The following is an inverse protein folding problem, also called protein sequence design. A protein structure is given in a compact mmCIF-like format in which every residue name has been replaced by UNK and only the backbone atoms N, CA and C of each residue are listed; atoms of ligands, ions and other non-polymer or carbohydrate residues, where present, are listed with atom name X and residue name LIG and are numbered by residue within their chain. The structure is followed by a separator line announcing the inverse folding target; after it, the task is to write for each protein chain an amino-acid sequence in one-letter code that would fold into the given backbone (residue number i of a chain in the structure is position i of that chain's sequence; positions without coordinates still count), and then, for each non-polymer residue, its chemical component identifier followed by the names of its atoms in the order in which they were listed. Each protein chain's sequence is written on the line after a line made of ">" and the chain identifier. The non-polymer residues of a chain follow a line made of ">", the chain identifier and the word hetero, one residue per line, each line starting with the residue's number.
data_IF_120467452343
#
_entry.id   IF_120467452343
#
_cell.length_a   1.000
_cell.length_b   1.000
_cell.length_c   1.000
_cell.angle_alpha   90.00
_cell.angle_beta   90.00
_cell.angle_gamma   90.00
#
_symmetry.space_group_name_H-M   'P 1'
#
loop_
_entity.id
_entity.type
_entity.pdbx_description
1 polymer ?
#
# COMPACT_ATOMS: atom_id res chain seq x y z
N UNK A 1 6.74 -0.97 26.19
CA UNK A 1 7.70 0.16 26.21
C UNK A 1 7.50 0.33 24.49
N UNK A 2 6.43 1.17 24.49
CA UNK A 2 6.12 2.16 22.82
C UNK A 2 7.25 2.57 23.01
N UNK A 3 8.07 3.31 24.02
CA UNK A 3 9.50 3.76 24.49
C UNK A 3 10.74 3.36 24.10
N UNK A 4 10.81 2.11 23.27
CA UNK A 4 12.22 1.34 23.27
C UNK A 4 12.65 1.90 21.45
N UNK A 5 11.53 2.17 21.04
CA UNK A 5 11.83 2.53 19.64
C UNK A 5 10.97 3.86 18.68
N UNK A 6 11.95 5.36 19.27
CA UNK A 6 10.66 6.33 19.09
C UNK A 6 10.88 6.58 17.41
N UNK A 7 11.69 6.08 16.45
CA UNK A 7 11.71 5.88 15.03
C UNK A 7 10.13 5.49 15.04
N UNK A 8 9.74 3.90 14.78
CA UNK A 8 9.34 3.35 14.30
C UNK A 8 7.23 3.97 14.69
N UNK A 9 7.66 4.41 16.09
CA UNK A 9 6.25 4.93 15.97
C UNK A 9 5.98 6.32 15.60
N UNK A 10 7.03 6.76 15.19
CA UNK A 10 7.01 7.96 14.66
C UNK A 10 6.64 7.84 13.10
N UNK A 11 7.52 6.77 12.16
CA UNK A 11 7.42 6.82 10.92
C UNK A 11 6.21 6.35 10.86
N UNK A 12 5.73 5.40 11.29
CA UNK A 12 4.66 4.58 11.50
C UNK A 12 3.17 5.49 11.17
N UNK A 13 3.17 6.57 11.90
CA UNK A 13 2.23 7.69 12.30
C UNK A 13 2.29 8.77 11.17
N UNK A 14 3.42 9.51 10.24
CA UNK A 14 3.20 10.08 9.42
C UNK A 14 2.88 8.90 7.91
N UNK A 15 3.26 7.44 7.96
CA UNK A 15 2.57 7.06 6.86
C UNK A 15 1.11 6.98 7.10
N UNK A 16 0.47 6.85 8.15
CA UNK A 16 -0.71 6.69 8.72
C UNK A 16 -1.66 8.00 8.46
N UNK A 17 -0.72 9.13 8.12
CA UNK A 17 -1.46 10.55 8.03
C UNK A 17 -1.27 10.57 6.59
N UNK A 18 -0.30 9.85 5.49
CA UNK A 18 -0.52 9.94 4.26
C UNK A 18 -1.02 9.08 3.60
N UNK A 19 -1.43 8.02 4.14
CA UNK A 19 -2.31 6.92 4.01
C UNK A 19 -3.92 7.62 3.91
N UNK A 20 -4.57 8.30 4.26
CA UNK A 20 -5.74 8.64 4.92
C UNK A 20 -5.83 10.33 3.77
N UNK A 21 -4.52 11.24 3.38
CA UNK A 21 -4.44 12.10 2.67
C UNK A 21 -4.69 11.54 1.32
N UNK A 22 -3.91 10.44 0.46
CA UNK A 22 -3.69 9.66 -0.27
C UNK A 22 -4.90 9.27 -0.67
N UNK A 23 -5.30 7.80 -0.01
CA UNK A 23 -6.38 7.40 -0.09
C UNK A 23 -7.75 7.76 -0.66
N UNK A 24 -7.60 9.02 0.52
CA UNK A 24 -9.30 10.00 0.37
C UNK A 24 -9.16 10.31 -1.23
N UNK A 25 -7.82 10.81 -1.37
CA UNK A 25 -7.92 11.80 -2.56
C UNK A 25 -8.51 10.86 -3.68
N UNK A 26 -7.84 9.54 -3.43
CA UNK A 26 -7.37 8.24 -4.59
C UNK A 26 -8.74 7.94 -5.19
N UNK A 27 -9.84 8.13 -3.92
CA UNK A 27 -11.15 7.82 -3.94
C UNK A 27 -11.93 8.97 -4.88
N UNK A 28 -11.77 9.97 -4.30
CA UNK A 28 -12.07 11.34 -5.21
C UNK A 28 -12.06 11.17 -6.62
N UNK A 29 -10.51 11.21 -6.77
CA UNK A 29 -9.91 11.18 -8.72
C UNK A 29 -10.78 10.06 -9.22
N UNK A 30 -11.34 9.05 -8.62
CA UNK A 30 -11.96 7.85 -9.14
C UNK A 30 -13.42 8.19 -9.10
N UNK A 31 -13.78 9.02 -8.55
CA UNK A 31 -15.67 9.24 -8.18
C UNK A 31 -16.29 10.61 -9.27
N UNK A 32 -14.83 11.58 -9.55
CA UNK A 32 -14.54 12.35 -10.07
C UNK A 32 -14.16 12.62 -11.63
N UNK A 33 -13.54 11.62 -11.68
CA UNK A 33 -13.07 11.27 -13.36
C UNK A 33 -13.15 9.91 -13.83
N UNK A 34 -14.35 9.26 -13.39
CA UNK A 34 -14.65 7.78 -13.91
C UNK A 34 -13.91 7.38 -15.06
N UNK A 35 -13.92 8.57 -16.10
CA UNK A 35 -13.72 7.60 -17.03
C UNK A 35 -12.18 7.77 -17.55
N UNK A 36 -11.25 7.23 -16.13
CA UNK A 36 -10.19 6.84 -15.68
C UNK A 36 -10.25 5.24 -15.52
N UNK A 37 -10.83 4.85 -15.75
CA UNK A 37 -11.00 3.74 -15.68
C UNK A 37 -10.92 2.73 -17.04
N UNK A 38 -11.36 3.60 -17.91
CA UNK A 38 -11.66 3.21 -19.54
C UNK A 38 -10.44 3.77 -20.04
N UNK A 39 -10.11 4.53 -19.66
CA UNK A 39 -8.39 5.09 -20.21
C UNK A 39 -7.41 4.73 -19.44
N UNK A 40 -6.67 4.17 -19.04
CA UNK A 40 -6.17 3.97 -18.03
C UNK A 40 -4.60 4.78 -18.43
N UNK A 41 -4.19 4.60 -19.33
CA UNK A 41 -2.73 5.03 -19.40
C UNK A 41 -2.34 6.25 -20.65
N UNK A 42 -3.50 6.53 -21.22
CA UNK A 42 -3.46 7.96 -21.89
C UNK A 42 -4.25 9.03 -20.96
N UNK A 43 -5.19 8.80 -19.92
CA UNK A 43 -5.81 9.69 -19.21
C UNK A 43 -4.89 10.75 -17.84
N UNK A 44 -4.70 11.93 -17.97
CA UNK A 44 -3.95 12.37 -17.49
C UNK A 44 -4.59 13.92 -17.20
N UNK A 45 -5.11 14.58 -15.54
CA UNK A 45 -5.57 15.78 -15.65
C UNK A 45 -4.21 16.43 -14.56
N UNK A 46 -4.27 17.64 -13.91
CA UNK A 46 -3.64 18.25 -12.94
C UNK A 46 -3.91 17.48 -11.67
N UNK A 47 -5.27 16.97 -11.66
CA UNK A 47 -5.67 16.63 -10.11
C UNK A 47 -4.83 15.28 -9.86
N UNK A 48 -5.17 14.51 -10.78
CA UNK A 48 -4.72 12.92 -10.90
C UNK A 48 -3.46 12.73 -10.62
N UNK A 49 -2.52 13.96 -11.60
CA UNK A 49 -1.03 14.21 -11.48
C UNK A 49 -0.62 14.94 -10.53
N UNK A 50 -1.03 15.83 -9.34
CA UNK A 50 -0.67 16.04 -8.09
C UNK A 50 -0.68 15.53 -7.07
N UNK A 51 -1.89 14.12 -7.41
CA UNK A 51 -2.13 13.34 -6.29
C UNK A 51 -0.74 12.03 -6.15
N UNK A 52 -0.06 11.78 -7.87
CA UNK A 52 0.89 10.72 -7.97
C UNK A 52 1.81 11.44 -7.50
N UNK A 53 2.34 12.93 -7.63
CA UNK A 53 3.72 13.48 -7.36
C UNK A 53 3.74 13.69 -5.59
N UNK A 54 2.59 14.40 -5.09
CA UNK A 54 2.42 14.09 -3.63
C UNK A 54 2.61 12.79 -3.12
N UNK A 55 2.68 11.65 -3.51
CA UNK A 55 2.64 10.46 -3.25
C UNK A 55 4.13 10.07 -3.57
N UNK A 56 4.58 9.98 -4.51
CA UNK A 56 6.03 10.37 -4.92
C UNK A 56 6.94 10.85 -3.85
N UNK A 57 6.57 11.82 -3.52
CA UNK A 57 7.23 12.82 -2.87
C UNK A 57 7.48 12.34 -1.32
N UNK A 58 5.89 11.90 -1.02
CA UNK A 58 6.04 11.21 0.12
C UNK A 58 6.82 10.06 0.60
N UNK A 59 6.82 8.91 -0.76
CA UNK A 59 7.48 7.36 -0.97
C UNK A 59 9.42 7.45 -0.89
N UNK A 60 9.82 8.91 -1.23
CA UNK A 60 10.78 9.17 -1.48
C UNK A 60 11.56 9.59 0.12
N UNK A 61 11.08 9.93 0.80
CA UNK A 61 10.64 10.94 1.67
C UNK A 61 10.88 9.76 3.17
N UNK A 62 9.96 8.72 2.72
CA UNK A 62 9.69 7.26 3.70
C UNK A 62 10.67 6.25 3.60
N UNK A 63 11.33 6.68 2.17
CA UNK A 63 12.74 5.49 2.15
C UNK A 63 13.60 6.44 2.40
N UNK A 64 14.40 7.46 2.36
CA UNK A 64 15.14 8.44 2.83
C UNK A 64 15.42 8.14 4.57
N UNK A 65 14.05 8.30 5.33
CA UNK A 65 14.05 7.97 6.48
C UNK A 65 14.15 6.86 6.90
N UNK A 66 13.67 5.79 6.60
CA UNK A 66 14.68 4.26 6.34
C UNK A 66 16.22 3.93 5.95
N UNK A 67 16.50 4.61 5.14
CA UNK A 67 17.66 5.14 4.93
C UNK A 67 18.67 5.45 5.93
N UNK A 68 18.35 6.50 6.61
CA UNK A 68 19.26 7.52 7.45
C UNK A 68 18.96 6.41 9.12
N UNK A 69 17.82 5.89 9.29
CA UNK A 69 17.73 4.74 10.45
C UNK A 69 18.36 3.64 10.35
N UNK A 70 18.71 3.38 9.34
CA UNK A 70 19.35 1.48 9.09
C UNK A 70 18.24 0.74 8.92
N UNK A 71 17.12 1.04 8.56
CA UNK A 71 16.05 0.16 8.51
C UNK A 71 16.05 -0.86 7.04
N UNK A 72 16.29 -0.10 6.40
CA UNK A 72 16.21 -0.60 4.82
C UNK A 72 16.04 -2.26 4.49
N UNK A 73 17.86 -3.27 5.10
CA UNK A 73 17.47 -4.58 5.31
C UNK A 73 16.96 -4.97 6.20
N UNK A 74 16.42 -3.92 7.53
CA UNK A 74 15.74 -5.08 8.39
C UNK A 74 14.25 -5.41 7.84
N UNK A 75 13.90 -4.31 7.31
CA UNK A 75 12.56 -4.28 6.89
C UNK A 75 12.21 -4.27 5.44
N UNK A 76 13.21 -5.53 4.55
CA UNK A 76 13.58 -5.52 3.14
C UNK A 76 12.05 -5.80 2.45
N UNK A 77 10.97 -6.79 2.89
CA UNK A 77 9.60 -6.10 2.15
C UNK A 77 9.33 -5.43 1.71
N UNK A 78 9.20 -4.31 2.90
CA UNK A 78 9.07 -2.76 2.60
C UNK A 78 9.56 -1.80 1.70
N UNK A 79 11.35 -2.08 1.65
CA UNK A 79 12.00 -1.71 1.14
C UNK A 79 11.76 -2.10 -0.77
N UNK A 80 11.39 -3.45 -0.97
CA UNK A 80 11.70 -3.62 -1.99
C UNK A 80 9.71 -2.66 -2.74
N UNK A 81 9.05 -3.11 -2.11
CA UNK A 81 7.68 -2.16 -1.94
C UNK A 81 8.13 -0.52 -2.33
N UNK A 82 9.08 -0.47 -1.50
CA UNK A 82 9.11 1.28 -1.53
C UNK A 82 9.93 1.45 -3.67
N UNK A 83 10.98 0.88 -3.85
CA UNK A 83 11.80 0.38 -4.64
C UNK A 83 11.20 0.52 -6.06
N UNK A 84 10.19 -0.48 -5.71
CA UNK A 84 9.05 -0.94 -6.78
C UNK A 84 8.03 0.10 -7.34
N UNK A 85 7.71 0.97 -6.24
CA UNK A 85 6.65 2.01 -6.22
C UNK A 85 7.39 3.26 -7.23
N UNK A 86 8.46 3.55 -6.09
CA UNK A 86 9.27 4.97 -7.19
C UNK A 86 9.66 4.97 -8.21
N UNK A 87 9.92 3.66 -8.59
CA UNK A 87 10.07 2.97 -9.93
C UNK A 87 9.01 3.78 -11.00
N UNK A 88 7.68 3.26 -11.07
CA UNK A 88 6.69 3.39 -11.72
C UNK A 88 6.31 4.81 -11.68
N UNK A 89 6.66 5.41 -10.40
CA UNK A 89 5.36 6.75 -10.07
C UNK A 89 6.60 7.70 -10.40
N UNK A 90 7.80 7.48 -10.37
CA UNK A 90 9.08 8.64 -11.36
C UNK A 90 8.54 8.63 -12.42
N UNK A 91 8.50 7.24 -12.72
CA UNK A 91 8.10 7.12 -14.47
C UNK A 91 6.94 8.11 -15.56
N UNK A 92 6.00 7.47 -14.24
CA UNK A 92 4.85 8.08 -14.81
C UNK A 92 4.98 9.79 -14.93
N UNK A 93 5.40 10.30 -13.47
CA UNK A 93 5.78 11.93 -13.58
C UNK A 93 6.69 12.35 -14.30
N UNK A 94 7.78 11.50 -14.78
CA UNK A 94 8.69 11.87 -16.06
C UNK A 94 7.88 12.31 -17.15
N UNK A 95 7.07 11.13 -17.61
CA UNK A 95 6.54 10.76 -18.92
C UNK A 95 5.19 11.23 -18.95
N UNK A 96 4.30 11.66 -17.93
CA UNK A 96 3.50 12.48 -17.81
C UNK A 96 2.34 11.55 -18.38
N UNK A 97 3.14 10.07 -18.60
CA UNK A 97 2.03 8.74 -18.97
C UNK A 97 1.53 7.62 -18.04
N UNK A 98 0.38 6.86 -17.93
CA UNK A 98 0.33 6.19 -16.98
C UNK A 98 -0.23 6.72 -15.91
N UNK A 99 -0.68 7.89 -15.60
CA UNK A 99 -0.98 8.20 -14.66
C UNK A 99 -2.39 7.87 -13.41
N UNK A 100 -3.44 7.64 -14.35
CA UNK A 100 -4.39 6.25 -14.14
C UNK A 100 -4.06 5.23 -13.74
N UNK A 101 -3.01 4.52 -14.20
CA UNK A 101 -2.75 3.27 -13.95
C UNK A 101 -2.13 3.25 -12.50
N UNK A 102 -0.96 4.47 -12.13
CA UNK A 102 -0.69 5.14 -11.20
C UNK A 102 -1.78 5.37 -10.10
N UNK A 103 -2.83 5.96 -10.43
CA UNK A 103 -3.44 5.78 -9.17
C UNK A 103 -4.29 4.99 -8.76
N UNK A 104 -4.40 4.08 -9.84
CA UNK A 104 -5.06 2.72 -9.29
C UNK A 104 -4.62 1.85 -8.49
N UNK A 105 -2.67 1.82 -8.37
CA UNK A 105 -2.26 1.46 -7.70
C UNK A 105 -1.85 2.13 -6.11
N UNK A 106 -2.51 2.96 -6.03
CA UNK A 106 -2.46 3.87 -5.28
C UNK A 106 -3.77 3.64 -4.25
N UNK A 107 -4.74 2.79 -4.79
CA UNK A 107 -5.94 2.71 -4.06
C UNK A 107 -5.33 1.22 -2.49
N UNK A 108 -4.16 1.18 -2.69
CA UNK A 108 -3.72 0.21 -1.66
C UNK A 108 -3.42 1.01 -1.06
N UNK A 109 -3.42 2.14 -0.27
CA UNK A 109 -3.41 3.35 0.75
C UNK A 109 -4.68 3.13 1.43
N UNK A 110 -5.88 2.94 0.79
CA UNK A 110 -7.13 2.63 1.06
C UNK A 110 -6.83 1.60 2.21
N UNK A 111 -6.41 0.50 2.27
CA UNK A 111 -6.25 -0.44 2.89
C UNK A 111 -4.86 0.31 3.90
N UNK A 112 -3.82 0.68 3.06
CA UNK A 112 -3.00 1.49 4.11
C UNK A 112 -3.49 2.01 5.67
N UNK A 113 -4.51 2.94 5.53
CA UNK A 113 -5.26 3.81 6.51
C UNK A 113 -5.36 2.51 8.05
N UNK A 114 -6.23 1.39 7.38
CA UNK A 114 -6.24 0.22 8.67
C UNK A 114 -5.42 -0.30 9.12
N UNK A 115 -3.90 -0.86 8.39
CA UNK A 115 -3.22 -1.33 8.52
C UNK A 115 -2.12 -0.29 9.03
N UNK A 116 -1.60 0.44 9.51
CA UNK A 116 -1.11 1.10 10.17
C UNK A 116 -1.57 1.94 11.07
N UNK A 117 -3.41 2.20 11.19
CA UNK A 117 -3.61 2.05 12.59
C UNK A 117 -3.68 1.23 13.49
N UNK A 118 -4.03 -0.47 12.75
CA UNK A 118 -3.79 -1.55 13.55
C UNK A 118 -2.24 -1.26 14.14
N UNK A 119 -0.97 -1.27 13.45
CA UNK A 119 0.26 -1.50 13.99
C UNK A 119 0.64 -0.85 15.09
N UNK A 120 -0.44 1.17 14.84
CA UNK A 120 -0.15 1.98 15.55
C UNK A 120 -0.89 1.30 17.26
N UNK A 121 -1.87 0.59 17.30
CA UNK A 121 -2.64 0.39 18.18
C UNK A 121 -1.91 -1.13 19.09
N UNK A 122 -1.56 -1.85 17.96
CA UNK A 122 -0.12 -2.69 18.86
C UNK A 122 0.72 -2.23 19.47
N UNK A 123 1.38 -1.08 18.93
CA UNK A 123 2.58 -0.34 19.49
C UNK A 123 2.20 0.09 20.41
N UNK A 124 1.38 0.88 20.58
CA UNK A 124 0.34 1.10 21.82
C UNK A 124 -0.18 0.46 22.94
N UNK A 125 -0.48 -0.72 22.39
CA UNK A 125 -0.47 -1.93 23.61
C UNK A 125 -1.74 -2.05 24.21
N UNK A 126 -2.36 -1.75 23.16
CA UNK A 126 -4.25 -2.02 22.85
C UNK A 126 -4.80 -3.50 23.23
N UNK A 127 -5.37 -3.72 23.98
CA UNK A 127 -6.18 -5.29 24.34
C UNK A 127 -6.14 -6.11 23.13
N UNK A 128 -5.85 -7.11 22.77
CA UNK A 128 -6.55 -8.10 21.50
C UNK A 128 -7.62 -8.35 21.44
N UNK A 129 -8.78 -7.67 22.68
CA UNK A 129 -9.90 -8.24 22.78
C UNK A 129 -10.75 -6.52 22.66
N UNK A 130 -10.46 -5.20 22.68
CA UNK A 130 -10.50 -4.01 22.60
C UNK A 130 -11.25 -3.92 21.09
N UNK A 131 -12.26 -3.30 21.72
CA UNK A 131 -13.66 -3.23 20.34
C UNK A 131 -13.32 -2.83 19.37
N UNK A 132 -12.31 -0.98 19.39
CA UNK A 132 -11.69 -0.66 18.50
C UNK A 132 -10.74 -1.51 17.17
N UNK A 133 -9.80 -2.13 18.03
CA UNK A 133 -8.85 -2.69 17.80
C UNK A 133 -9.70 -4.25 16.98
N UNK A 134 -10.22 -4.64 17.31
CA UNK A 134 -10.75 -6.11 16.93
C UNK A 134 -11.94 -5.33 15.60
N UNK A 135 -12.31 -4.43 15.72
CA UNK A 135 -13.42 -3.71 14.48
C UNK A 135 -12.12 -3.45 13.44
N UNK A 136 -11.27 -2.70 13.88
CA UNK A 136 -10.12 -2.29 12.63
C UNK A 136 -9.38 -3.62 11.89
N UNK A 137 -9.34 -4.42 12.72
CA UNK A 137 -8.69 -5.91 12.09
C UNK A 137 -9.45 -6.36 11.16
N UNK A 138 -10.03 -6.32 11.59
CA UNK A 138 -11.55 -7.18 10.71
C UNK A 138 -11.21 -6.06 9.03
N UNK A 139 -11.84 -4.88 9.57
CA UNK A 139 -11.81 -3.99 8.19
C UNK A 139 -10.50 -3.84 7.28
N UNK A 140 -9.20 -3.92 8.61
CA UNK A 140 -8.34 -4.28 7.40
C UNK A 140 -8.26 -5.72 6.37
N UNK A 141 -8.50 -6.36 7.43
CA UNK A 141 -8.60 -7.70 6.04
C UNK A 141 -8.97 -7.63 5.19
N UNK A 142 -10.70 -7.24 5.12
CA UNK A 142 -11.63 -6.90 4.10
C UNK A 142 -11.01 -6.25 2.93
N UNK A 143 -10.36 -5.40 3.69
CA UNK A 143 -9.93 -3.84 3.04
C UNK A 143 -8.80 -4.51 1.73
N UNK A 144 -8.04 -5.24 2.68
CA UNK A 144 -6.71 -5.93 1.86
C UNK A 144 -7.00 -6.73 0.51
N UNK A 145 -8.02 -7.85 1.03
CA UNK A 145 -8.44 -8.19 -0.28
C UNK A 145 -9.06 -7.67 -1.75
N UNK A 146 -9.88 -6.60 -1.55
CA UNK A 146 -10.07 -5.35 -2.31
C UNK A 146 -9.22 -4.70 -2.89
N UNK A 147 -8.56 -3.72 -1.77
CA UNK A 147 -7.80 -2.76 -2.40
C UNK A 147 -6.55 -2.98 -2.59
N UNK A 148 -5.76 -4.02 -2.45
CA UNK A 148 -4.64 -4.75 -2.85
C UNK A 148 -4.92 -5.80 -3.84
N UNK A 149 -5.52 -6.60 -3.43
CA UNK A 149 -5.78 -8.10 -4.51
C UNK A 149 -6.51 -6.86 -6.32
N UNK A 150 -7.79 -6.19 -5.86
CA UNK A 150 -8.74 -5.83 -7.58
C UNK A 150 -7.09 -4.76 -7.93
N UNK A 151 -6.68 -4.12 -7.19
CA UNK A 151 -5.99 -2.83 -8.14
C UNK A 151 -4.82 -3.50 -8.82
N UNK A 152 -4.11 -4.23 -7.86
CA UNK A 152 -3.12 -5.06 -8.92
C UNK A 152 -3.37 -6.35 -10.00
N UNK A 153 -4.53 -7.07 -10.07
CA UNK A 153 -5.21 -7.34 -10.55
C UNK A 153 -5.62 -6.58 -12.12
N UNK A 154 -6.02 -4.70 -11.81
CA UNK A 154 -6.38 -4.47 -13.02
C UNK A 154 -5.25 -3.78 -13.44
N UNK A 155 -3.94 -3.69 -13.08
CA UNK A 155 -2.67 -3.38 -13.31
C UNK A 155 -2.11 -3.91 -13.85
N UNK A 156 -2.32 -5.30 -13.89
CA UNK A 156 -1.31 -6.29 -14.67
C UNK A 156 -2.59 -6.74 -15.69
N UNK A 157 -3.64 -6.67 -15.66
CA UNK A 157 -4.35 -6.81 -17.14
C UNK A 157 -4.12 -5.62 -17.96
N UNK A 158 -3.91 -4.48 -17.33
CA UNK A 158 -3.70 -3.33 -18.38
C UNK A 158 -2.48 -3.62 -19.36
N UNK A 159 -1.24 -4.09 -18.48
CA UNK A 159 0.16 -4.27 -19.14
C UNK A 159 0.12 -5.42 -19.96
N UNK A 160 -0.60 -6.23 -19.66
CA UNK A 160 -0.30 -8.10 -20.29
C UNK A 160 -1.44 -7.26 -21.36
N UNK A 161 -2.04 -6.51 -21.76
CA UNK A 161 -3.22 -6.86 -22.73
C UNK A 161 -3.44 -5.55 -23.06
N UNK A 162 -3.81 -4.04 -23.00
CA UNK A 162 -4.12 -3.13 -23.16
C UNK A 162 -3.56 -1.92 -23.67
N UNK A 163 -2.21 -1.99 -23.09
CA UNK A 163 -1.17 -1.11 -23.10
C UNK A 163 -0.32 -1.56 -24.61
N UNK A 164 -0.57 -1.25 -25.86
CA UNK A 164 0.26 -1.30 -26.78
C UNK A 164 1.01 -0.39 -26.83
N UNK A 165 0.91 0.62 -26.38
CA UNK A 165 1.96 2.25 -26.32
C UNK A 165 2.78 1.45 -26.10
N UNK A 166 3.43 1.06 -24.78
CA UNK A 166 4.80 0.67 -24.41
C UNK A 166 5.32 -0.54 -25.37
N UNK A 167 6.66 0.04 -25.55
CA UNK A 167 7.37 -1.08 -26.39
C UNK A 167 7.78 -2.68 -25.12
N UNK A 168 7.96 -3.43 -26.23
CA UNK A 168 7.77 -4.38 -25.57
C UNK A 168 8.58 -5.03 -24.28
N UNK A 169 10.05 -4.45 -24.65
CA UNK A 169 10.77 -4.53 -23.21
C UNK A 169 10.66 -3.75 -22.59
N UNK A 170 9.93 -2.92 -22.21
CA UNK A 170 9.59 -1.72 -20.83
C UNK A 170 8.27 -2.54 -21.00
N UNK A 171 7.13 -2.81 -21.31
CA UNK A 171 6.25 -3.23 -20.89
C UNK A 171 6.44 -4.91 -19.91
N UNK A 172 7.23 -5.40 -20.92
CA UNK A 172 8.34 -6.75 -19.78
C UNK A 172 8.56 -6.56 -18.27
N UNK A 173 9.15 -5.15 -18.24
CA UNK A 173 9.80 -4.46 -17.17
C UNK A 173 8.55 -4.15 -16.07
N UNK A 174 7.82 -3.62 -16.79
CA UNK A 174 6.14 -3.68 -15.98
C UNK A 174 5.83 -4.46 -15.19
N UNK A 175 5.33 -5.65 -15.96
CA UNK A 175 4.40 -6.87 -16.13
C UNK A 175 5.55 -7.55 -14.94
N UNK A 176 6.86 -7.40 -14.77
CA UNK A 176 7.94 -8.24 -13.56
C UNK A 176 7.58 -7.39 -12.57
N UNK A 177 7.41 -6.42 -12.25
CA UNK A 177 7.38 -5.15 -10.98
C UNK A 177 5.92 -5.64 -10.78
N UNK A 178 5.11 -5.50 -11.06
CA UNK A 178 3.72 -6.09 -10.77
C UNK A 178 3.41 -7.51 -10.16
N UNK A 179 4.42 -8.54 -10.66
CA UNK A 179 4.39 -9.95 -10.21
C UNK A 179 4.70 -9.55 -9.36
N UNK A 180 6.28 -9.25 -9.16
CA UNK A 180 6.80 -8.62 -7.81
C UNK A 180 5.76 -7.93 -6.53
N UNK A 181 5.26 -7.18 -6.90
CA UNK A 181 4.18 -6.47 -5.94
C UNK A 181 2.98 -7.20 -5.19
N UNK A 182 3.16 -7.85 -6.14
CA UNK A 182 1.95 -9.38 -6.01
C UNK A 182 2.69 -10.45 -4.95
N UNK A 183 3.43 -11.05 -5.14
CA UNK A 183 4.38 -11.63 -4.42
C UNK A 183 4.70 -11.13 -3.05
N UNK A 184 4.82 -9.84 -2.86
CA UNK A 184 4.90 -9.08 -1.45
C UNK A 184 3.73 -9.22 -0.84
N UNK A 185 2.22 -8.90 -1.88
CA UNK A 185 1.11 -8.31 -1.25
C UNK A 185 0.88 -10.14 -0.48
N UNK A 186 1.30 -11.00 -1.10
CA UNK A 186 0.56 -12.18 -0.70
C UNK A 186 1.44 -12.41 0.38
N UNK A 187 3.02 -12.62 0.90
CA UNK A 187 3.64 -12.67 2.41
C UNK A 187 2.85 -11.76 3.21
N UNK A 188 2.98 -10.73 2.47
CA UNK A 188 2.38 -9.95 3.40
C UNK A 188 0.59 -9.80 3.83
N UNK A 189 0.09 -10.68 3.30
CA UNK A 189 -1.70 -11.22 3.79
C UNK A 189 -1.51 -12.36 4.28
N UNK A 190 -0.03 -13.25 4.20
CA UNK A 190 -0.03 -14.59 4.94
C UNK A 190 0.21 -14.25 6.62
N UNK A 191 1.18 -12.93 6.43
CA UNK A 191 1.40 -12.72 8.25
C UNK A 191 0.52 -11.94 8.93
N UNK A 192 -0.50 -11.11 7.93
CA UNK A 192 -1.48 -11.33 8.45
C UNK A 192 -2.05 -11.86 9.15
N UNK A 193 -3.01 -12.75 8.31
CA UNK A 193 -3.92 -14.26 8.89
C UNK A 193 -3.27 -14.64 10.04
N UNK A 194 -1.67 -15.09 9.88
CA UNK A 194 -1.26 -15.80 10.68
C UNK A 194 -1.04 -14.81 12.48
N UNK A 195 -0.81 -13.71 12.49
CA UNK A 195 -1.03 -12.86 13.25
C UNK A 195 -2.46 -12.24 13.94
N UNK A 196 -3.38 -12.13 13.39
CA UNK A 196 -4.48 -11.62 13.25
C UNK A 196 -5.98 -12.90 13.84
N UNK A 197 -5.68 -14.25 12.76
CA UNK A 197 -6.02 -15.41 12.67
C UNK A 197 -5.97 -16.04 13.65
N UNK A 198 -5.12 -16.47 13.09
CA UNK A 198 -4.04 -17.98 13.88
C UNK A 198 -3.84 -17.78 15.82
N UNK A 199 -2.75 -16.22 15.75
CA UNK A 199 -2.51 -16.12 17.12
C UNK A 199 -3.51 -16.09 17.68
N UNK A 200 -4.79 -14.98 17.55
CA UNK A 200 -5.71 -14.42 18.74
C UNK A 200 -6.69 -15.80 18.85
N UNK A 201 -6.75 -16.56 17.77
CA UNK A 201 -7.48 -17.82 18.10
C UNK A 201 -6.89 -18.87 19.08
N UNK A 202 -5.22 -18.53 19.20
CA UNK A 202 -4.50 -19.65 20.12
C UNK A 202 -4.43 -19.34 21.24
N UNK A 203 -4.28 -17.49 21.69
CA UNK A 203 -5.10 -17.05 22.77
C UNK A 203 -6.19 -17.09 23.52
N UNK A 204 -6.97 -17.13 22.77
CA UNK A 204 -8.75 -17.22 23.37
C UNK A 204 -8.72 -18.65 23.71
N UNK A 205 -8.16 -19.69 23.11
CA UNK A 205 -8.52 -20.90 23.81
C UNK A 205 -7.08 -21.11 24.53
N UNK A 206 -6.50 -20.63 25.11
CA UNK A 206 -5.55 -20.93 26.23
C UNK A 206 -6.33 -19.94 27.60
N UNK A 207 -6.89 -19.21 26.97
CA UNK A 207 -7.44 -18.20 28.65
C UNK A 207 -8.88 -19.28 28.74
N UNK A 208 -9.38 -19.74 28.00
CA UNK A 208 -10.86 -20.61 28.05
C UNK A 208 -10.36 -21.65 28.63
N UNK A 209 -9.21 -22.45 28.59
CA UNK A 209 -8.75 -23.42 29.23
C UNK A 209 -7.71 -23.55 30.73
N UNK A 210 -7.72 -22.19 31.02
CA UNK A 210 -7.02 -21.85 32.04
C UNK A 210 -7.25 -21.33 33.44
#
# INVERSE_FOLDING_TARGET
>A
RAASDPWRWRNLFVSWIHAILCGSWDIMCFTAYPEMLEDLDGHMNYFTYTLVAFSTGYFIYDALDMFFNNRLLQDWGVTLHHIIVLICFIYSIWTSYATAIVCVALLVEVNGVFLHARKLMQIFQFSFEHKIYVLNKYINLITFVIFRGGPISRVFYEFAYKCPAFNLPLRGVFIFLTVAMACINVILFWRLCKSDVLLTSRRKYVKENS
#
